data_IF_310187249058
#
_entry.id   IF_310187249058
#
_cell.length_a   1.000
_cell.length_b   1.000
_cell.length_c   1.000
_cell.angle_alpha   90.00
_cell.angle_beta   90.00
_cell.angle_gamma   90.00
#
_symmetry.space_group_name_H-M   'P 1'
#
loop_
_entity.id
_entity.type
_entity.pdbx_description
1 polymer ?
#
# COMPACT_ATOMS: atom_id res chain seq x y z
N UNK A 1 15.97 36.12 -5.42
CA UNK A 1 14.98 35.96 -5.72
C UNK A 1 14.61 34.39 -5.00
N UNK A 2 15.35 33.48 -4.99
CA UNK A 2 15.33 32.15 -3.70
C UNK A 2 14.58 32.40 -2.41
N UNK A 3 15.38 33.16 -2.20
CA UNK A 3 15.32 33.19 -0.22
C UNK A 3 13.77 33.77 -0.08
N UNK A 4 13.61 34.52 -1.06
CA UNK A 4 12.04 35.53 -0.87
C UNK A 4 10.96 34.90 -1.45
N UNK A 5 11.11 33.78 -2.39
CA UNK A 5 10.30 32.47 -2.26
C UNK A 5 9.92 31.49 -1.13
N UNK A 6 11.14 31.07 -0.72
CA UNK A 6 11.25 30.42 0.54
C UNK A 6 10.12 31.39 1.06
N UNK A 7 10.63 32.60 1.75
CA UNK A 7 9.80 33.30 3.09
C UNK A 7 8.54 33.70 2.49
N UNK A 8 8.10 33.84 1.57
CA UNK A 8 6.67 33.87 0.76
C UNK A 8 6.02 32.68 0.89
N UNK A 9 6.39 31.74 1.03
CA UNK A 9 5.67 30.53 0.93
C UNK A 9 5.39 30.07 2.41
N UNK A 10 6.89 29.99 3.12
CA UNK A 10 6.72 30.00 4.98
C UNK A 10 5.15 31.01 5.83
N UNK A 11 5.14 32.35 4.80
CA UNK A 11 4.39 33.20 4.72
C UNK A 11 2.62 32.66 4.19
N UNK A 12 2.76 30.99 3.80
CA UNK A 12 1.43 31.27 2.78
C UNK A 12 0.92 32.27 1.72
N UNK A 13 2.33 32.96 1.28
CA UNK A 13 1.74 33.74 0.18
C UNK A 13 2.05 32.64 -1.09
N UNK A 14 1.31 31.99 -1.38
CA UNK A 14 2.27 30.98 -2.74
C UNK A 14 2.11 31.53 -3.74
N UNK A 15 1.09 32.50 -4.55
CA UNK A 15 1.37 33.46 -5.48
C UNK A 15 2.76 34.12 -5.78
N UNK A 16 3.47 34.60 -5.08
CA UNK A 16 4.38 35.42 -4.81
C UNK A 16 5.38 34.15 -4.40
N UNK A 17 5.29 32.98 -3.88
CA UNK A 17 6.40 32.57 -3.88
C UNK A 17 6.82 31.91 -5.02
N UNK A 18 5.59 31.21 -5.99
CA UNK A 18 5.94 30.79 -7.01
C UNK A 18 6.55 31.38 -8.20
N UNK A 19 6.05 33.05 -7.94
CA UNK A 19 6.86 33.97 -9.00
C UNK A 19 8.14 34.04 -8.72
N UNK A 20 8.70 34.41 -7.49
CA UNK A 20 10.18 34.16 -6.95
C UNK A 20 10.95 33.07 -7.15
N UNK A 21 10.28 32.23 -7.28
CA UNK A 21 11.41 30.84 -7.52
C UNK A 21 11.18 30.63 -8.78
N UNK A 22 10.21 31.20 -9.72
CA UNK A 22 9.82 31.28 -11.20
C UNK A 22 11.09 32.44 -11.91
N UNK A 23 11.08 33.34 -11.23
CA UNK A 23 12.31 34.22 -11.46
C UNK A 23 13.71 33.62 -11.46
N UNK A 24 13.97 33.42 -10.02
CA UNK A 24 15.07 31.93 -9.75
C UNK A 24 15.94 31.54 -10.96
N UNK A 25 14.83 30.37 -11.16
CA UNK A 25 15.17 29.55 -11.92
C UNK A 25 15.34 30.29 -13.83
N UNK A 26 14.66 31.16 -14.06
CA UNK A 26 15.03 31.91 -15.04
C UNK A 26 16.31 32.82 -14.46
N UNK A 27 16.22 33.01 -13.70
CA UNK A 27 18.39 33.64 -13.72
C UNK A 27 19.27 32.54 -13.95
N UNK A 28 19.02 31.46 -12.89
CA UNK A 28 20.06 30.25 -12.97
C UNK A 28 18.73 28.87 -12.69
N UNK A 29 18.92 28.07 -13.98
CA UNK A 29 18.23 27.77 -14.19
C UNK A 29 18.85 25.90 -13.72
N UNK A 30 20.16 26.18 -13.06
CA UNK A 30 20.90 25.09 -12.70
C UNK A 30 20.75 24.32 -11.07
N UNK A 31 20.07 25.41 -10.26
CA UNK A 31 19.72 24.96 -8.80
C UNK A 31 18.56 24.33 -8.37
N UNK A 32 18.82 22.87 -8.39
CA UNK A 32 17.65 21.59 -8.49
C UNK A 32 16.73 22.28 -6.93
N UNK A 33 17.58 22.71 -5.90
CA UNK A 33 16.34 23.20 -5.03
C UNK A 33 15.27 24.04 -5.33
N UNK A 34 15.43 24.69 -6.26
CA UNK A 34 14.97 25.69 -7.11
C UNK A 34 13.21 25.36 -7.46
N UNK A 35 13.73 24.10 -8.49
CA UNK A 35 13.16 23.38 -9.45
C UNK A 35 12.48 22.35 -8.22
N UNK A 36 12.72 21.76 -7.66
CA UNK A 36 12.28 21.49 -6.43
C UNK A 36 11.03 21.87 -5.65
N UNK A 37 11.00 23.21 -5.53
CA UNK A 37 10.32 23.77 -4.43
C UNK A 37 9.39 24.14 -5.53
N UNK A 38 9.43 24.53 -7.10
CA UNK A 38 8.82 24.39 -7.74
C UNK A 38 7.89 23.62 -8.12
N UNK A 39 8.03 22.52 -8.07
CA UNK A 39 7.25 21.18 -8.45
C UNK A 39 6.54 21.04 -7.32
N UNK A 40 7.04 21.12 -5.93
CA UNK A 40 6.06 20.97 -4.87
C UNK A 40 4.96 22.12 -4.77
N UNK A 41 5.04 23.15 -5.37
CA UNK A 41 3.84 24.40 -5.20
C UNK A 41 3.17 24.40 -6.16
N UNK A 42 3.74 23.93 -7.76
CA UNK A 42 2.75 23.38 -8.21
C UNK A 42 1.82 22.24 -8.34
N UNK A 43 1.99 21.46 -7.59
CA UNK A 43 1.75 20.03 -7.51
C UNK A 43 0.77 20.09 -6.55
N UNK A 44 0.87 21.41 -5.01
CA UNK A 44 -0.06 21.45 -4.07
C UNK A 44 -0.61 22.98 -4.22
N UNK A 45 -0.46 23.79 -5.00
CA UNK A 45 -0.84 24.97 -4.63
C UNK A 45 -1.82 25.61 -6.22
N UNK A 46 -1.01 24.93 -7.44
CA UNK A 46 -1.71 25.08 -8.68
C UNK A 46 -2.61 23.86 -9.13
N UNK A 47 -2.15 22.39 -8.97
CA UNK A 47 -3.15 21.78 -9.21
C UNK A 47 -2.45 21.21 -10.65
N UNK A 48 -1.17 21.81 -11.36
CA UNK A 48 -0.54 21.70 -12.12
C UNK A 48 0.67 20.57 -12.17
N UNK A 49 -0.13 19.14 -12.57
CA UNK A 49 0.73 17.60 -12.14
C UNK A 49 1.70 18.29 -13.37
N UNK A 50 1.36 18.71 -14.35
CA UNK A 50 2.95 18.34 -15.48
C UNK A 50 3.82 19.10 -15.37
N UNK A 51 3.73 20.58 -15.37
CA UNK A 51 4.79 21.70 -14.34
C UNK A 51 5.60 21.17 -13.13
N UNK A 52 4.86 20.73 -12.30
CA UNK A 52 5.23 19.54 -10.98
C UNK A 52 6.18 18.98 -11.72
N UNK A 53 6.08 17.92 -12.76
CA UNK A 53 6.78 16.44 -12.76
C UNK A 53 7.60 17.47 -13.70
N UNK A 54 7.82 18.37 -14.97
CA UNK A 54 9.02 18.91 -15.28
C UNK A 54 10.04 19.58 -14.90
N UNK A 55 9.28 20.14 -13.51
CA UNK A 55 10.41 20.87 -12.57
C UNK A 55 11.22 19.70 -11.89
N UNK A 56 10.69 18.62 -11.05
CA UNK A 56 11.19 17.61 -10.48
C UNK A 56 12.40 16.70 -11.69
N UNK A 57 11.82 16.15 -12.94
CA UNK A 57 12.63 15.63 -13.60
C UNK A 57 14.00 16.09 -14.13
N UNK A 58 13.77 17.67 -14.06
CA UNK A 58 14.77 18.37 -14.54
C UNK A 58 15.47 18.98 -13.21
N UNK A 59 14.91 18.87 -12.20
CA UNK A 59 15.96 18.72 -10.81
C UNK A 59 16.69 17.97 -10.73
N UNK A 60 16.36 16.67 -10.57
CA UNK A 60 16.94 15.19 -10.34
C UNK A 60 17.86 15.01 -11.23
N UNK A 61 17.81 15.49 -13.10
CA UNK A 61 17.96 15.66 -13.94
C UNK A 61 19.68 16.38 -13.76
N UNK A 62 19.61 17.42 -12.85
CA UNK A 62 20.76 18.57 -12.49
C UNK A 62 21.90 17.51 -11.57
N UNK A 63 21.16 17.15 -10.81
CA UNK A 63 22.08 16.03 -9.46
C UNK A 63 20.99 14.68 -9.66
N UNK A 64 21.56 13.38 -10.04
CA UNK A 64 21.18 12.22 -10.18
C UNK A 64 21.51 11.78 -8.90
N UNK A 65 22.55 12.47 -8.40
CA UNK A 65 23.09 11.54 -7.05
C UNK A 65 22.03 12.30 -5.69
N UNK A 66 21.46 12.90 -5.58
CA UNK A 66 20.53 13.21 -4.96
C UNK A 66 19.62 12.59 -4.54
N UNK A 67 19.86 11.74 -3.43
CA UNK A 67 18.61 10.55 -2.80
C UNK A 67 17.34 11.19 -1.97
N UNK A 68 17.33 12.53 -1.95
CA UNK A 68 16.17 12.87 -1.69
C UNK A 68 15.19 13.36 -2.88
N UNK A 69 15.76 14.08 -3.88
CA UNK A 69 15.28 14.39 -5.26
C UNK A 69 15.05 13.02 -6.25
N UNK A 70 15.75 12.09 -5.96
CA UNK A 70 14.83 10.57 -6.69
C UNK A 70 13.86 9.79 -5.65
N UNK A 71 13.82 10.00 -4.08
CA UNK A 71 12.65 10.02 -3.80
C UNK A 71 11.30 10.56 -3.44
N UNK A 72 11.88 11.77 -3.73
CA UNK A 72 10.34 13.02 -4.25
C UNK A 72 9.85 12.89 -5.62
N UNK A 73 11.03 12.27 -6.33
CA UNK A 73 10.80 12.73 -7.91
C UNK A 73 9.70 10.97 -7.76
N UNK A 74 10.25 10.17 -7.23
CA UNK A 74 9.41 8.64 -7.45
C UNK A 74 8.09 8.66 -6.43
N UNK A 75 7.83 9.19 -5.24
CA UNK A 75 6.78 9.82 -4.77
C UNK A 75 5.92 10.41 -5.67
N UNK A 76 6.68 10.85 -6.82
CA UNK A 76 5.52 12.22 -7.47
C UNK A 76 4.74 11.03 -8.69
N UNK A 77 5.85 10.42 -9.13
CA UNK A 77 5.79 9.30 -10.17
C UNK A 77 4.43 8.29 -9.48
N UNK A 78 4.39 8.04 -8.50
CA UNK A 78 3.07 7.34 -7.74
C UNK A 78 1.86 7.97 -7.41
N UNK A 79 2.08 9.32 -7.14
CA UNK A 79 0.70 10.15 -7.38
C UNK A 79 0.22 10.63 -8.80
N UNK A 80 1.01 10.42 -9.85
CA UNK A 80 0.51 10.75 -10.98
C UNK A 80 -0.21 9.53 -11.57
N UNK A 81 -0.31 8.31 -10.64
CA UNK A 81 -0.26 6.79 -10.65
C UNK A 81 0.20 6.35 -11.88
N UNK A 82 1.68 6.46 -12.27
CA UNK A 82 2.49 5.96 -13.02
C UNK A 82 2.99 4.75 -13.13
N UNK A 83 3.15 4.51 -13.93
CA UNK A 83 2.94 2.40 -13.93
C UNK A 83 4.10 1.97 -12.70
N UNK A 84 3.49 0.46 -12.18
CA UNK A 84 4.70 -0.14 -11.31
C UNK A 84 5.80 0.13 -12.15
N UNK A 85 5.70 -0.58 -13.52
CA UNK A 85 6.94 -1.12 -14.48
C UNK A 85 7.47 0.37 -14.83
N UNK A 86 6.81 1.63 -15.07
CA UNK A 86 7.65 2.63 -14.92
C UNK A 86 8.76 3.16 -14.09
N UNK A 87 8.25 3.06 -12.96
CA UNK A 87 8.32 3.41 -11.58
C UNK A 87 10.15 2.87 -11.29
N UNK A 88 9.53 1.02 -11.69
CA UNK A 88 10.47 0.54 -11.23
C UNK A 88 12.07 0.71 -12.30
N UNK A 89 11.79 0.72 -13.48
CA UNK A 89 12.62 1.14 -14.26
C UNK A 89 13.39 2.28 -13.84
N UNK A 90 12.60 3.42 -13.54
CA UNK A 90 13.47 4.34 -12.93
C UNK A 90 14.26 3.91 -11.95
N UNK A 91 14.10 3.45 -10.88
CA UNK A 91 14.91 2.95 -9.84
C UNK A 91 15.92 2.07 -10.35
N UNK A 92 15.47 1.14 -11.39
CA UNK A 92 16.19 0.29 -11.66
C UNK A 92 17.72 1.50 -12.67
N UNK A 93 17.45 2.25 -13.05
CA UNK A 93 18.38 3.21 -13.49
C UNK A 93 19.24 3.86 -12.74
N UNK A 94 18.11 4.29 -11.73
CA UNK A 94 19.03 5.07 -10.66
C UNK A 94 19.27 4.35 -9.59
N UNK A 95 20.12 2.92 -9.21
CA UNK A 95 20.09 2.08 -8.71
C UNK A 95 21.08 2.41 -7.78
N UNK A 96 22.17 3.00 -7.87
CA UNK A 96 23.18 3.56 -6.69
C UNK A 96 22.74 4.58 -5.81
N UNK A 97 21.98 5.56 -6.25
CA UNK A 97 20.96 6.83 -5.14
C UNK A 97 20.10 6.23 -4.31
N UNK A 98 18.68 4.95 -5.25
CA UNK A 98 17.90 4.76 -4.62
C UNK A 98 18.44 3.48 -3.36
N UNK A 99 19.15 3.30 -3.29
CA UNK A 99 20.10 2.28 -2.74
C UNK A 99 20.21 3.18 -1.09
N UNK A 100 20.12 4.42 -1.17
CA UNK A 100 21.02 4.79 0.28
C UNK A 100 19.96 5.29 1.31
N UNK A 101 18.79 5.06 0.67
CA UNK A 101 17.38 5.44 1.52
C UNK A 101 16.94 4.30 1.99
N UNK A 102 16.00 3.79 3.33
CA UNK A 102 15.39 3.14 3.51
C UNK A 102 13.95 2.80 3.00
N UNK A 103 13.29 4.62 2.81
CA UNK A 103 11.84 4.55 2.48
C UNK A 103 11.52 3.82 0.72
N UNK A 104 12.80 4.41 -0.06
CA UNK A 104 13.01 4.43 -1.47
C UNK A 104 12.86 2.91 -1.74
N UNK A 105 14.07 1.83 -1.30
CA UNK A 105 14.44 0.84 -1.37
C UNK A 105 13.00 -0.12 -0.91
N UNK A 106 12.10 0.35 0.19
CA UNK A 106 11.17 -0.14 0.50
C UNK A 106 9.97 -0.06 -0.68
N UNK A 107 9.88 0.95 -1.32
CA UNK A 107 8.93 1.46 -2.26
C UNK A 107 9.48 0.15 -3.51
N UNK A 108 11.07 -0.15 -3.61
CA UNK A 108 11.60 -0.87 -4.71
C UNK A 108 11.11 -2.33 -4.25
N UNK A 109 11.21 -3.32 -3.05
CA UNK A 109 10.28 -4.33 -2.46
C UNK A 109 9.07 -4.39 -2.80
N UNK A 110 8.56 -3.08 -2.32
CA UNK A 110 6.56 -2.90 -3.05
C UNK A 110 6.68 -3.45 -4.26
N UNK A 111 6.68 -3.00 -5.20
CA UNK A 111 7.05 -2.98 -6.83
C UNK A 111 7.04 -4.53 -7.42
N UNK A 112 8.67 -5.27 -6.25
CA UNK A 112 8.20 -6.30 -6.91
C UNK A 112 7.70 -7.32 -6.01
N UNK A 113 6.76 -7.00 -5.00
CA UNK A 113 5.89 -7.96 -4.73
C UNK A 113 4.60 -7.86 -5.32
N UNK A 114 4.43 -6.19 -5.77
CA UNK A 114 3.33 -5.85 -6.98
C UNK A 114 3.11 -6.71 -8.17
N UNK A 115 4.63 -6.97 -8.63
CA UNK A 115 4.66 -7.70 -9.81
C UNK A 115 4.69 -9.24 -10.13
N UNK A 116 4.65 -9.57 -8.94
CA UNK A 116 4.86 -11.23 -8.08
C UNK A 116 6.20 -11.46 -8.32
N UNK A 117 6.97 -10.69 -8.30
CA UNK A 117 8.51 -11.53 -7.89
C UNK A 117 8.71 -11.45 -6.50
N UNK A 118 7.78 -12.09 -5.40
CA UNK A 118 7.81 -12.65 -4.24
C UNK A 118 9.13 -13.06 -3.58
N UNK A 119 9.91 -13.98 -3.86
CA UNK A 119 10.90 -14.20 -3.89
C UNK A 119 11.83 -13.55 -3.90
N UNK A 120 12.06 -12.49 -4.96
CA UNK A 120 12.92 -11.24 -5.12
C UNK A 120 12.72 -10.13 -3.69
N UNK A 121 11.68 -9.72 -3.51
CA UNK A 121 10.85 -9.10 -3.22
C UNK A 121 11.57 -9.13 -1.26
N UNK A 122 11.46 -10.72 -0.88
CA UNK A 122 11.99 -11.45 0.15
C UNK A 122 13.23 -11.16 0.19
N UNK A 123 13.54 -11.84 -0.40
CA UNK A 123 15.78 -11.71 -0.84
C UNK A 123 15.71 -10.02 -0.28
N UNK A 124 15.45 -9.38 -0.96
CA UNK A 124 16.31 -7.63 -0.87
C UNK A 124 15.92 -6.96 0.73
N UNK A 125 14.19 -7.34 1.15
CA UNK A 125 13.84 -7.31 2.62
C UNK A 125 14.77 -7.81 3.65
N UNK A 126 15.17 -8.98 3.34
CA UNK A 126 15.73 -9.94 4.44
C UNK A 126 17.30 -9.67 4.50
N UNK A 127 18.00 -9.20 3.26
CA UNK A 127 19.21 -8.33 3.47
C UNK A 127 19.62 -7.40 3.42
N UNK A 128 18.74 -6.62 3.76
CA UNK A 128 18.78 -4.77 4.21
C UNK A 128 17.86 -4.52 6.02
N UNK A 129 19.48 -4.19 6.54
CA UNK A 129 19.24 -3.63 8.14
C UNK A 129 18.10 -2.21 7.94
N UNK A 130 17.30 -2.13 8.06
CA UNK A 130 16.57 -1.21 7.83
C UNK A 130 16.42 -0.53 9.32
N UNK A 131 16.06 1.07 9.34
CA UNK A 131 16.25 1.69 10.17
C UNK A 131 14.91 2.26 10.59
N UNK A 132 14.23 2.32 11.77
CA UNK A 132 12.81 2.79 11.65
C UNK A 132 12.97 4.66 11.56
N UNK A 133 12.13 5.15 10.43
CA UNK A 133 11.67 6.58 10.37
C UNK A 133 10.19 6.90 10.62
N UNK A 134 10.11 8.32 10.87
CA UNK A 134 9.19 8.82 10.64
C UNK A 134 7.89 8.39 9.72
N UNK A 135 6.66 8.28 9.39
CA UNK A 135 5.80 7.82 8.64
C UNK A 135 6.17 6.25 8.29
N UNK A 136 7.23 5.75 8.23
CA UNK A 136 7.30 4.44 8.18
C UNK A 136 6.84 3.06 8.20
N UNK A 137 6.26 3.38 9.79
CA UNK A 137 5.43 2.33 10.32
C UNK A 137 4.33 1.20 10.10
N UNK A 138 5.51 0.27 10.56
CA UNK A 138 4.41 -1.06 9.66
C UNK A 138 4.80 -1.50 8.19
N UNK A 139 5.54 -0.99 7.68
CA UNK A 139 5.77 -0.80 6.51
C UNK A 139 6.93 -1.95 5.91
N UNK A 140 8.06 -1.70 6.37
CA UNK A 140 8.76 -2.67 6.37
C UNK A 140 8.15 -4.12 6.54
N UNK A 141 7.78 -4.31 7.80
CA UNK A 141 7.17 -5.45 8.18
C UNK A 141 6.00 -6.06 7.76
N UNK A 142 5.24 -4.91 6.48
CA UNK A 142 4.28 -5.21 5.84
C UNK A 142 4.45 -5.92 4.52
N UNK A 143 5.38 -5.55 4.19
CA UNK A 143 5.85 -5.99 2.69
C UNK A 143 6.75 -7.50 3.30
N UNK A 144 7.33 -7.63 3.92
CA UNK A 144 7.87 -8.75 4.38
C UNK A 144 7.10 -10.24 4.85
N UNK A 145 6.01 -9.65 5.55
CA UNK A 145 4.77 -10.74 5.72
C UNK A 145 3.77 -10.81 4.34
N UNK A 146 3.77 -9.76 3.47
CA UNK A 146 3.25 -9.85 1.95
C UNK A 146 3.84 -11.01 1.61
N UNK A 147 5.22 -10.81 1.13
CA UNK A 147 5.76 -11.78 0.75
C UNK A 147 6.07 -13.12 0.96
N UNK A 148 5.93 -13.43 2.53
CA UNK A 148 6.08 -15.14 2.78
C UNK A 148 4.33 -15.28 2.75
N UNK A 149 3.14 -14.39 2.88
CA UNK A 149 2.03 -15.12 2.37
C UNK A 149 1.67 -15.19 0.91
N UNK A 150 1.95 -14.48 0.44
CA UNK A 150 2.00 -14.53 -1.56
C UNK A 150 2.82 -16.40 -1.50
N UNK A 151 4.19 -16.00 -1.45
CA UNK A 151 4.94 -17.69 -1.80
C UNK A 151 3.86 -18.59 -1.17
N UNK A 152 3.26 -18.62 0.45
CA UNK A 152 3.24 -19.48 0.69
C UNK A 152 1.32 -20.27 -0.04
N UNK A 153 1.23 -19.09 -0.51
CA UNK A 153 0.14 -19.42 -1.39
C UNK A 153 -0.10 -20.27 -2.61
N UNK A 154 1.34 -19.93 -3.28
CA UNK A 154 1.99 -20.34 -4.51
C UNK A 154 2.44 -22.11 -4.05
N UNK A 155 3.28 -21.98 -2.76
CA UNK A 155 3.14 -23.21 -2.38
C UNK A 155 1.88 -24.09 -1.75
N UNK A 156 0.90 -24.05 -1.60
CA UNK A 156 -0.35 -24.76 -1.28
C UNK A 156 -0.92 -24.74 -2.79
N UNK A 157 -0.63 -24.03 -3.96
CA UNK A 157 -1.04 -24.56 -5.53
C UNK A 157 0.16 -25.49 -5.78
N UNK A 158 0.57 -25.41 -5.69
CA UNK A 158 1.91 -26.53 -5.65
C UNK A 158 1.52 -28.34 -4.98
N UNK A 159 0.98 -28.07 -4.26
CA UNK A 159 0.62 -29.50 -2.76
C UNK A 159 1.83 -29.14 -1.90
N UNK A 160 2.71 -28.31 -1.94
CA UNK A 160 3.54 -27.97 -0.71
C UNK A 160 3.11 -27.69 0.15
N UNK A 161 2.29 -28.50 1.05
CA UNK A 161 1.49 -28.19 2.57
C UNK A 161 2.60 -27.17 3.47
N UNK A 162 3.42 -27.87 3.55
CA UNK A 162 4.48 -28.12 4.77
C UNK A 162 5.01 -26.87 4.40
N UNK A 163 6.04 -26.24 2.98
CA UNK A 163 6.68 -24.89 2.78
C UNK A 163 5.59 -24.10 2.92
N UNK A 164 4.53 -24.46 3.02
CA UNK A 164 4.15 -23.19 2.92
C UNK A 164 3.30 -23.00 4.58
N UNK A 165 2.93 -24.17 5.29
CA UNK A 165 2.95 -23.46 7.42
C UNK A 165 4.51 -23.08 7.61
N UNK A 166 5.63 -23.65 7.34
CA UNK A 166 6.69 -22.93 7.39
C UNK A 166 6.51 -21.34 7.51
N UNK A 167 5.80 -20.63 6.55
CA UNK A 167 6.31 -19.71 5.66
C UNK A 167 5.56 -18.90 6.40
N UNK A 168 3.86 -19.20 6.44
CA UNK A 168 3.25 -18.61 7.49
C UNK A 168 3.53 -18.59 8.79
N UNK A 169 4.20 -19.47 9.45
CA UNK A 169 4.13 -19.54 10.71
C UNK A 169 5.41 -18.42 10.77
N UNK A 170 6.21 -18.39 9.94
CA UNK A 170 7.62 -17.46 9.95
C UNK A 170 7.06 -15.81 9.77
N UNK A 171 5.84 -15.77 9.51
CA UNK A 171 4.92 -14.76 9.24
C UNK A 171 4.83 -13.73 10.43
N UNK A 172 4.30 -14.79 11.16
CA UNK A 172 4.28 -14.43 12.42
C UNK A 172 4.86 -13.57 13.65
N UNK A 173 6.36 -13.63 13.21
CA UNK A 173 7.74 -12.97 13.67
C UNK A 173 7.99 -12.43 12.35
N UNK A 174 9.02 -11.42 13.26
CA UNK A 174 9.42 -10.01 12.43
C UNK A 174 11.16 -10.30 12.88
N UNK A 175 11.92 -10.39 11.47
CA UNK A 175 13.16 -10.31 12.44
C UNK A 175 13.83 -8.63 11.90
N UNK A 176 15.04 -8.92 13.46
CA UNK A 176 15.36 -7.91 14.08
C UNK A 176 15.76 -7.11 13.01
N UNK A 177 16.14 -7.57 11.20
CA UNK A 177 16.65 -6.41 10.38
C UNK A 177 15.91 -5.22 10.16
N UNK A 178 14.37 -5.50 10.12
CA UNK A 178 13.61 -4.82 9.76
C UNK A 178 13.48 -3.78 10.57
N UNK A 179 13.93 -3.86 11.65
CA UNK A 179 13.70 -2.47 12.96
C UNK A 179 12.55 -2.13 13.21
N UNK A 180 11.27 -3.39 13.07
CA UNK A 180 9.88 -3.20 13.95
C UNK A 180 9.48 -4.28 14.74
N UNK A 181 8.95 -3.57 16.23
CA UNK A 181 8.26 -4.82 16.83
C UNK A 181 6.72 -5.28 16.14
N UNK A 182 6.07 -6.65 16.33
CA UNK A 182 5.08 -6.98 16.74
C UNK A 182 4.19 -6.20 17.38
N UNK A 183 3.21 -5.48 17.14
CA UNK A 183 1.96 -5.03 18.18
C UNK A 183 1.37 -5.96 18.95
N UNK A 184 1.16 -6.46 20.12
CA UNK A 184 0.36 -7.30 20.98
C UNK A 184 -1.39 -6.88 20.29
N UNK A 185 -1.78 -7.89 19.98
CA UNK A 185 -3.32 -8.12 19.29
C UNK A 185 -3.03 -7.83 17.87
N UNK A 186 -2.33 -7.85 17.52
CA UNK A 186 -1.93 -7.78 15.91
C UNK A 186 -3.15 -8.89 14.85
N UNK A 187 -3.69 -8.31 14.01
CA UNK A 187 -5.52 -9.03 13.46
C UNK A 187 -4.44 -9.51 12.31
N UNK A 188 -4.36 -10.45 12.07
CA UNK A 188 -3.49 -11.56 11.11
C UNK A 188 -4.49 -12.94 10.88
N UNK A 189 -5.59 -12.28 9.93
CA UNK A 189 -6.86 -13.13 9.77
C UNK A 189 -6.63 -13.73 8.45
N UNK A 190 -6.01 -13.29 7.50
CA UNK A 190 -5.08 -13.99 6.62
C UNK A 190 -4.48 -15.14 6.81
N UNK A 191 -3.09 -15.50 7.71
CA UNK A 191 -2.04 -16.09 7.89
C UNK A 191 -2.66 -16.88 8.81
N UNK A 192 -3.96 -16.99 9.91
CA UNK A 192 -4.62 -17.84 9.95
C UNK A 192 -6.03 -18.70 9.44
N UNK A 193 -6.12 -17.66 8.30
CA UNK A 193 -6.87 -18.10 7.44
C UNK A 193 -6.24 -19.62 6.29
N UNK A 194 -5.14 -18.85 5.94
CA UNK A 194 -4.49 -19.92 4.92
C UNK A 194 -3.61 -21.38 5.61
N UNK A 195 -3.13 -20.44 7.00
CA UNK A 195 -2.99 -22.03 8.20
C UNK A 195 -4.20 -22.68 8.08
N UNK A 196 -5.19 -22.61 8.31
CA UNK A 196 -6.62 -23.43 8.28
C UNK A 196 -6.39 -23.96 6.84
N UNK A 197 -6.45 -23.70 5.60
CA UNK A 197 -6.59 -24.28 4.44
C UNK A 197 -5.40 -25.27 4.28
N UNK A 198 -4.14 -25.20 4.87
CA UNK A 198 -2.96 -25.85 4.57
C UNK A 198 -2.87 -27.16 5.55
N UNK A 199 -3.55 -26.94 6.80
CA UNK A 199 -3.91 -27.74 7.55
C UNK A 199 -4.88 -28.89 6.76
N UNK A 200 -5.95 -28.40 6.25
CA UNK A 200 -7.46 -29.06 6.55
C UNK A 200 -6.65 -29.83 4.68
N UNK A 201 -5.76 -29.59 3.98
CA UNK A 201 -5.60 -30.18 2.90
C UNK A 201 -4.24 -30.86 3.27
N UNK A 202 -3.45 -31.05 4.18
CA UNK A 202 -3.16 -32.33 5.36
C UNK A 202 -4.06 -33.35 5.81
N UNK A 203 -5.05 -33.28 5.52
CA UNK A 203 -6.71 -34.01 6.48
C UNK A 203 -6.46 -33.77 7.74
N UNK A 204 -5.92 -32.54 8.31
CA UNK A 204 -5.57 -32.28 9.91
C UNK A 204 -6.87 -31.25 10.28
N UNK A 205 -7.66 -31.96 10.39
CA UNK A 205 -9.13 -30.86 10.54
C UNK A 205 -9.52 -30.48 12.05
N UNK A 206 -9.22 -30.46 12.89
CA UNK A 206 -8.75 -30.56 14.35
C UNK A 206 -8.09 -28.71 14.17
N UNK A 207 -6.55 -28.97 13.72
CA UNK A 207 -5.59 -28.09 13.57
C UNK A 207 -6.44 -27.06 12.43
N UNK A 208 -6.93 -27.53 11.50
CA UNK A 208 -7.50 -26.56 10.35
C UNK A 208 -8.72 -25.69 11.52
N UNK A 209 -9.62 -26.29 11.78
CA UNK A 209 -10.89 -25.40 12.87
C UNK A 209 -10.29 -24.48 13.64
N UNK A 210 -9.36 -24.81 14.39
CA UNK A 210 -8.38 -24.12 15.34
C UNK A 210 -7.50 -22.78 14.48
N UNK A 211 -7.15 -22.93 13.27
CA UNK A 211 -7.34 -21.81 12.65
C UNK A 211 -8.28 -21.03 12.01
N UNK A 212 -8.81 -21.50 11.69
CA UNK A 212 -10.30 -21.20 11.34
C UNK A 212 -11.05 -20.09 11.97
N UNK A 213 -10.87 -20.70 13.25
CA UNK A 213 -11.68 -19.84 14.58
C UNK A 213 -10.74 -18.64 14.71
N UNK A 214 -9.51 -18.80 15.08
CA UNK A 214 -8.41 -17.54 15.20
C UNK A 214 -8.83 -16.32 14.14
N UNK A 215 -8.91 -16.79 12.50
CA UNK A 215 -9.03 -16.20 12.19
C UNK A 215 -10.45 -15.60 12.22
N UNK A 216 -11.34 -15.65 12.50
CA UNK A 216 -12.62 -15.19 12.75
C UNK A 216 -12.45 -14.15 14.15
N UNK A 217 -11.61 -14.06 14.64
CA UNK A 217 -11.48 -12.97 15.86
C UNK A 217 -10.70 -11.55 15.64
N UNK A 218 -11.51 -10.90 15.82
CA UNK A 218 -11.20 -9.14 15.59
C UNK A 218 -12.24 -8.58 15.12
N UNK A 219 -12.22 -7.14 14.70
CA UNK A 219 -13.70 -6.51 14.10
C UNK A 219 -13.82 -6.66 13.11
N UNK A 220 -15.50 -7.00 12.97
CA UNK A 220 -15.78 -7.45 11.77
C UNK A 220 -17.01 -5.95 11.37
N UNK A 221 -16.72 -5.26 11.71
CA UNK A 221 -17.49 -3.98 11.37
C UNK A 221 -16.38 -3.19 10.33
N UNK A 222 -16.66 -3.04 9.12
CA UNK A 222 -15.99 -1.95 8.49
C UNK A 222 -16.20 -1.02 8.59
N UNK A 223 -14.76 -0.39 8.49
CA UNK A 223 -14.30 1.70 8.73
C UNK A 223 -13.83 2.30 7.67
N UNK A 224 -13.35 3.10 8.01
CA UNK A 224 -12.32 4.06 6.90
C UNK A 224 -11.06 3.38 7.71
N UNK A 225 -9.99 3.54 6.59
CA UNK A 225 -8.89 3.07 7.26
C UNK A 225 -8.23 4.70 6.99
N UNK A 226 -8.26 5.26 8.05
CA UNK A 226 -7.33 6.34 7.83
C UNK A 226 -6.34 6.41 7.92
N UNK A 227 -5.88 5.75 9.04
CA UNK A 227 -4.37 5.59 10.29
C UNK A 227 -3.67 4.07 9.60
N UNK A 228 -2.47 4.40 9.59
CA UNK A 228 -1.84 3.03 9.53
C UNK A 228 -1.93 1.96 10.29
N UNK A 229 -2.62 1.81 11.50
CA UNK A 229 -3.27 0.97 12.90
C UNK A 229 -4.37 0.32 12.46
N UNK A 230 -5.10 0.80 11.38
CA UNK A 230 -6.64 0.89 11.13
C UNK A 230 -6.86 -0.90 10.96
N UNK A 231 -7.40 -1.55 11.08
CA UNK A 231 -7.82 -2.73 10.56
C UNK A 231 -7.75 -2.76 8.91
N UNK A 232 -7.49 -2.70 8.47
CA UNK A 232 -7.36 -3.14 6.68
C UNK A 232 -8.63 -4.41 6.52
N UNK A 233 -9.79 -3.62 5.21
CA UNK A 233 -10.52 -4.51 5.14
C UNK A 233 -10.45 -6.00 4.61
N UNK A 234 -9.41 -6.59 4.12
CA UNK A 234 -9.02 -7.59 3.45
C UNK A 234 -9.17 -8.32 4.83
N UNK A 235 -8.90 -8.15 6.33
CA UNK A 235 -8.75 -9.10 7.48
C UNK A 235 -10.35 -9.27 7.67
N UNK A 236 -10.97 -8.38 7.16
CA UNK A 236 -12.76 -8.37 7.57
C UNK A 236 -12.84 -9.69 6.15
N UNK A 237 -12.36 -9.51 5.10
CA UNK A 237 -12.87 -10.26 4.13
C UNK A 237 -12.31 -12.00 4.22
N UNK A 238 -11.10 -12.04 5.22
CA UNK A 238 -10.40 -13.13 5.52
C UNK A 238 -11.55 -14.10 7.07
N UNK A 239 -11.83 -13.03 7.84
CA UNK A 239 -13.41 -13.69 8.68
C UNK A 239 -14.25 -14.03 7.71
N UNK A 240 -14.74 -13.61 7.27
CA UNK A 240 -15.63 -14.00 6.21
C UNK A 240 -15.86 -15.43 5.57
N UNK A 241 -14.55 -15.95 4.53
CA UNK A 241 -14.10 -16.73 4.23
C UNK A 241 -13.81 -18.16 5.48
N UNK A 242 -13.24 -17.29 6.63
CA UNK A 242 -13.12 -18.46 7.84
C UNK A 242 -14.48 -19.12 8.24
N UNK A 243 -15.22 -18.05 8.46
CA UNK A 243 -16.72 -18.39 8.90
C UNK A 243 -17.28 -19.82 7.71
N UNK A 244 -17.24 -19.29 6.61
CA UNK A 244 -17.67 -20.13 5.07
C UNK A 244 -17.05 -21.50 5.34
N UNK A 245 -15.50 -21.82 5.65
CA UNK A 245 -14.99 -22.81 5.91
C UNK A 245 -15.44 -23.83 7.18
N UNK A 246 -16.25 -23.08 8.67
CA UNK A 246 -16.17 -23.78 9.50
C UNK A 246 -17.78 -24.11 9.52
N UNK A 247 -18.88 -23.40 7.92
CA UNK A 247 -19.88 -24.00 7.48
C UNK A 247 -21.14 -22.91 8.10
N UNK A 248 -20.80 -21.52 8.31
CA UNK A 248 -21.33 -20.89 9.15
C UNK A 248 -21.31 -20.03 8.28
N UNK A 249 -22.12 -20.26 6.82
CA UNK A 249 -22.53 -19.42 5.64
C UNK A 249 -23.54 -18.05 5.74
N UNK A 250 -24.05 -18.39 7.16
CA UNK A 250 -24.93 -16.61 7.68
C UNK A 250 -24.12 -15.81 8.45
N UNK A 251 -22.56 -16.10 8.80
CA UNK A 251 -22.22 -15.51 9.42
C UNK A 251 -21.28 -14.44 7.95
N UNK A 252 -21.04 -15.49 7.20
CA UNK A 252 -20.02 -15.96 6.01
C UNK A 252 -20.10 -14.47 5.03
N UNK A 253 -22.00 -14.56 4.88
CA UNK A 253 -22.91 -13.74 3.94
C UNK A 253 -23.04 -12.24 4.18
N UNK A 254 -23.16 -12.67 6.04
CA UNK A 254 -23.72 -11.15 6.27
C UNK A 254 -22.02 -10.01 6.80
N UNK A 255 -21.28 -10.58 7.10
CA UNK A 255 -19.84 -9.97 6.54
C UNK A 255 -19.65 -9.64 5.28
N UNK A 256 -19.92 -10.52 4.14
CA UNK A 256 -19.53 -9.72 2.91
C UNK A 256 -20.77 -8.93 2.77
N UNK A 257 -21.59 -8.56 2.98
CA UNK A 257 -23.13 -7.87 2.52
C UNK A 257 -22.40 -6.47 3.40
N UNK A 258 -21.91 -6.55 4.71
CA UNK A 258 -21.40 -5.36 5.17
C UNK A 258 -20.26 -4.61 4.88
N UNK A 259 -19.26 -5.12 3.89
CA UNK A 259 -18.29 -4.76 3.04
C UNK A 259 -18.89 -3.90 1.52
N UNK A 260 -20.00 -4.17 1.41
CA UNK A 260 -20.25 -3.90 0.10
C UNK A 260 -21.52 -2.98 0.81
N UNK A 261 -22.29 -2.95 1.51
CA UNK A 261 -23.25 -1.87 2.17
C UNK A 261 -22.15 -0.60 2.50
N UNK A 262 -21.29 -0.87 3.17
CA UNK A 262 -20.65 0.24 3.45
C UNK A 262 -19.89 1.19 2.46
N UNK A 263 -19.41 0.30 1.28
CA UNK A 263 -18.90 1.49 -0.06
C UNK A 263 -19.91 1.95 -0.54
N UNK A 264 -21.53 1.64 -0.65
CA UNK A 264 -22.43 1.72 -1.16
C UNK A 264 -22.99 3.14 -0.29
N UNK A 265 -22.76 3.54 0.77
CA UNK A 265 -23.30 4.39 1.75
C UNK A 265 -22.24 5.52 2.12
N UNK A 266 -20.59 4.84 1.75
CA UNK A 266 -19.44 6.14 1.54
C UNK A 266 -18.88 6.49 0.54
N UNK A 267 -19.18 6.16 -0.73
CA UNK A 267 -18.13 5.93 -1.85
C UNK A 267 -18.01 7.52 -2.43
N UNK A 268 -19.47 8.13 -2.41
CA UNK A 268 -19.03 10.01 -2.21
C UNK A 268 -19.25 10.36 -1.55
N UNK A 269 -18.68 10.14 -0.46
CA UNK A 269 -18.45 11.21 1.06
C UNK A 269 -17.61 12.11 0.44
N UNK A 270 -17.17 13.50 0.99
CA UNK A 270 -16.77 14.62 0.52
C UNK A 270 -15.64 14.70 1.75
N UNK A 271 -14.71 13.92 1.96
CA UNK A 271 -13.46 13.70 2.59
C UNK A 271 -12.66 14.97 3.51
N UNK A 272 -12.71 15.60 4.75
CA UNK A 272 -11.99 16.85 5.12
C UNK A 272 -11.48 16.20 6.22
N UNK A 273 -9.86 16.12 6.66
CA UNK A 273 -8.96 16.27 8.01
C UNK A 273 -9.82 17.32 8.62
N UNK A 274 -10.46 17.00 9.91
CA UNK A 274 -10.42 17.85 11.55
C UNK A 274 -9.15 18.13 11.24
N UNK A 275 -9.38 19.75 11.67
CA UNK A 275 -7.99 20.60 11.87
C UNK A 275 -7.33 20.30 13.28
N UNK A 276 -7.84 19.48 14.11
CA UNK A 276 -7.75 18.53 15.43
C UNK A 276 -6.71 17.15 15.16
N UNK A 277 -7.00 16.59 14.05
CA UNK A 277 -6.21 15.83 13.55
C UNK A 277 -4.67 15.46 13.81
N UNK A 278 -4.22 15.18 14.86
CA UNK A 278 -2.84 15.05 15.49
C UNK A 278 -1.99 13.97 14.94
N UNK A 279 -2.40 13.17 14.14
CA UNK A 279 -1.94 11.45 13.56
C UNK A 279 -2.08 11.53 11.80
N UNK A 280 -1.92 13.18 11.07
CA UNK A 280 -2.13 12.20 9.72
C UNK A 280 -0.91 11.12 9.52
N UNK A 281 -0.52 9.92 8.55
CA UNK A 281 0.10 8.94 8.63
C UNK A 281 1.47 9.16 7.63
N UNK A 282 1.27 10.24 7.22
CA UNK A 282 2.53 10.69 6.27
C UNK A 282 2.51 12.15 6.34
N UNK A 283 4.22 12.63 6.22
CA UNK A 283 4.56 14.22 6.12
C UNK A 283 4.61 14.46 4.48
N UNK A 284 3.66 13.77 3.80
CA UNK A 284 3.42 14.13 2.75
C UNK A 284 4.00 15.43 1.92
N UNK A 285 4.83 15.34 1.04
CA UNK A 285 5.31 16.21 0.28
C UNK A 285 4.37 16.70 -0.88
N UNK A 286 3.59 15.76 -1.24
CA UNK A 286 2.57 15.93 -2.06
C UNK A 286 0.89 15.42 -1.36
N UNK A 287 -0.02 16.59 -1.96
CA UNK A 287 -0.79 16.45 -0.94
C UNK A 287 -2.04 15.50 -1.59
N UNK A 288 -2.48 14.61 -1.22
CA UNK A 288 -3.47 13.69 -1.36
C UNK A 288 -4.61 13.96 -1.68
N UNK A 289 -5.28 13.29 -2.75
CA UNK A 289 -6.74 13.74 -2.98
C UNK A 289 -7.36 12.34 -1.89
N UNK A 290 -7.88 13.10 -0.80
CA UNK A 290 -8.77 12.27 -0.19
C UNK A 290 -10.07 11.25 -0.40
N UNK A 291 -10.77 11.81 -1.50
CA UNK A 291 -12.02 11.82 -1.90
C UNK A 291 -11.40 10.86 -2.84
N UNK A 292 -10.86 10.90 -3.61
CA UNK A 292 -9.72 9.57 -4.13
C UNK A 292 -9.51 8.22 -3.77
N UNK A 293 -8.66 8.75 -2.56
CA UNK A 293 -8.34 7.74 -1.07
C UNK A 293 -9.59 7.27 -0.78
N UNK A 294 -10.62 7.70 -0.46
CA UNK A 294 -12.25 6.86 -0.09
C UNK A 294 -12.54 6.10 -1.30
N UNK A 295 -12.76 6.63 -1.89
CA UNK A 295 -13.35 6.10 -3.23
C UNK A 295 -12.70 4.43 -3.46
N UNK A 296 -11.24 4.04 -3.50
CA UNK A 296 -10.24 3.56 -3.92
C UNK A 296 -10.54 2.27 -2.49
N UNK A 297 -10.54 3.02 -1.55
CA UNK A 297 -10.88 2.21 -0.31
C UNK A 297 -12.63 1.28 -0.16
N UNK A 298 -13.41 2.15 -0.75
CA UNK A 298 -15.04 1.84 -1.29
C UNK A 298 -15.23 0.59 -2.02
N UNK A 299 -14.35 1.39 -2.83
CA UNK A 299 -14.54 0.10 -4.11
C UNK A 299 -13.55 -0.91 -3.58
N UNK A 300 -12.61 -1.08 -3.60
CA UNK A 300 -11.72 -1.95 -2.39
C UNK A 300 -12.26 -2.95 -1.81
N UNK A 301 -13.20 -2.33 -0.94
CA UNK A 301 -14.34 -3.57 -0.06
C UNK A 301 -15.40 -3.90 -0.53
N UNK A 302 -16.07 -3.02 -1.74
CA UNK A 302 -17.21 -3.75 -2.63
C UNK A 302 -16.47 -5.07 -3.06
N UNK A 303 -15.56 -4.85 -3.81
CA UNK A 303 -14.60 -6.22 -4.74
C UNK A 303 -14.50 -7.59 -3.38
N UNK A 304 -14.44 -6.99 -2.22
CA UNK A 304 -13.56 -8.13 -1.28
C UNK A 304 -15.36 -8.59 -1.22
N UNK A 305 -16.43 -8.20 -0.90
CA UNK A 305 -17.71 -8.34 -0.74
C UNK A 305 -18.20 -9.14 -1.74
N UNK A 306 -18.13 -8.83 -3.24
CA UNK A 306 -19.02 -9.23 -4.27
C UNK A 306 -17.66 -10.53 -4.27
N UNK A 307 -16.54 -10.23 -3.94
CA UNK A 307 -15.54 -11.78 -3.94
C UNK A 307 -16.11 -12.65 -2.98
N UNK A 308 -16.25 -12.37 -2.10
CA UNK A 308 -16.86 -13.22 -0.73
C UNK A 308 -18.18 -13.64 -1.47
N UNK A 309 -19.02 -13.44 -1.73
CA UNK A 309 -20.48 -13.95 -2.54
C UNK A 309 -20.07 -14.65 -3.71
N UNK A 310 -19.50 -14.86 -4.29
CA UNK A 310 -19.08 -15.68 -5.14
C UNK A 310 -19.39 -14.89 -6.55
N UNK A 311 -19.66 -13.34 -6.52
CA UNK A 311 -20.07 -12.62 -7.49
C UNK A 311 -18.90 -12.04 -8.16
N UNK A 312 -18.43 -12.99 -8.80
CA UNK A 312 -16.69 -12.46 -9.81
C UNK A 312 -16.69 -11.47 -10.54
N UNK A 313 -17.90 -11.37 -11.38
CA UNK A 313 -17.84 -10.31 -12.78
C UNK A 313 -17.98 -8.82 -11.82
N UNK A 314 -18.93 -9.23 -10.87
CA UNK A 314 -18.76 -7.67 -9.91
C UNK A 314 -17.78 -7.63 -8.78
N UNK A 315 -16.87 -8.47 -8.47
CA UNK A 315 -15.32 -8.50 -7.72
C UNK A 315 -14.71 -7.67 -9.20
N UNK A 316 -14.53 -8.37 -10.00
CA UNK A 316 -13.60 -8.47 -10.89
C UNK A 316 -13.69 -6.51 -11.33
N UNK A 317 -14.81 -5.52 -11.92
CA UNK A 317 -15.35 -5.13 -12.40
C UNK A 317 -15.36 -3.65 -11.00
N UNK A 318 -14.94 -4.56 -9.46
CA UNK A 318 -14.83 -3.16 -8.44
C UNK A 318 -13.02 -2.95 -7.99
N UNK A 319 -12.60 -4.14 -8.55
CA UNK A 319 -10.82 -4.28 -8.25
C UNK A 319 -10.27 -3.55 -9.58
N UNK A 320 -11.27 -3.73 -10.39
CA UNK A 320 -10.39 -2.88 -12.25
C UNK A 320 -10.04 -1.31 -11.93
N UNK A 321 -11.83 -0.99 -11.16
CA UNK A 321 -11.82 0.25 -11.19
C UNK A 321 -10.84 1.09 -9.90
N UNK A 322 -10.35 0.44 -9.06
CA UNK A 322 -9.53 0.53 -8.27
C UNK A 322 -7.99 0.70 -8.87
N UNK A 323 -7.98 -0.09 -9.31
CA UNK A 323 -6.30 -0.45 -9.92
C UNK A 323 -6.15 0.76 -10.93
N UNK A 324 -7.59 1.12 -11.48
CA UNK A 324 -7.76 2.56 -12.91
C UNK A 324 -7.43 3.49 -11.85
N UNK A 325 -7.63 4.16 -10.97
CA UNK A 325 -7.39 5.31 -9.57
C UNK A 325 -5.72 4.76 -8.99
N UNK A 326 -5.42 3.62 -8.61
CA UNK A 326 -4.13 3.26 -7.80
C UNK A 326 -3.44 1.93 -8.02
N UNK A 327 -2.80 2.39 -9.10
CA UNK A 327 -2.06 1.45 -10.27
C UNK A 327 -1.36 0.15 -9.54
N UNK A 328 -0.43 1.07 -7.70
CA UNK A 328 -0.15 -0.30 -7.50
C UNK A 328 -0.69 -0.95 -6.20
N UNK A 329 -2.32 -0.73 -6.05
CA UNK A 329 -3.41 -1.13 -5.20
C UNK A 329 -3.17 -3.00 -5.11
N UNK A 330 -2.14 -3.20 -4.06
CA UNK A 330 -1.58 -4.59 -3.64
C UNK A 330 -2.98 -5.81 -3.41
N UNK A 331 -4.34 -4.77 -2.34
CA UNK A 331 -5.04 -5.91 -2.16
C UNK A 331 -5.91 -5.86 -3.27
N UNK A 332 -6.41 -5.09 -4.15
CA UNK A 332 -7.07 -5.27 -5.38
C UNK A 332 -6.12 -5.72 -6.51
N UNK A 333 -4.92 -6.21 -6.59
CA UNK A 333 -4.07 -6.93 -7.47
C UNK A 333 -4.32 -8.25 -7.37
N UNK A 334 -3.95 -8.74 -5.54
CA UNK A 334 -4.13 -10.18 -6.03
C UNK A 334 -5.63 -10.66 -5.17
N UNK A 335 -6.03 -9.99 -4.97
CA UNK A 335 -7.63 -10.55 -4.64
C UNK A 335 -8.68 -10.80 -6.29
N UNK A 336 -8.18 -9.88 -7.05
CA UNK A 336 -8.33 -10.06 -8.56
C UNK A 336 -8.00 -11.19 -9.02
N UNK A 337 -7.05 -11.81 -8.83
CA UNK A 337 -6.31 -13.21 -9.33
C UNK A 337 -6.40 -14.31 -8.48
N UNK A 338 -7.42 -14.11 -7.41
CA UNK A 338 -7.44 -15.35 -6.59
C UNK A 338 -8.36 -16.33 -7.19
N UNK A 339 -7.76 -17.62 -7.19
CA UNK A 339 -8.70 -18.63 -7.90
C UNK A 339 -10.06 -19.15 -7.08
N UNK A 340 -11.58 -18.79 -7.65
CA UNK A 340 -12.45 -19.41 -7.23
C UNK A 340 -11.80 -20.72 -6.88
N UNK A 341 -11.20 -21.69 -7.07
CA UNK A 341 -10.96 -23.21 -6.76
C UNK A 341 -10.37 -22.81 -5.18
N UNK A 342 -9.07 -22.05 -4.77
CA UNK A 342 -8.70 -22.14 -3.31
C UNK A 342 -9.87 -21.87 -2.47
N UNK A 343 -11.09 -21.58 -2.19
CA UNK A 343 -12.34 -21.25 -1.82
C UNK A 343 -12.64 -22.62 -0.90
N UNK A 344 -12.64 -23.89 -1.80
CA UNK A 344 -13.19 -24.96 -1.20
C UNK A 344 -12.50 -26.43 -1.45
N UNK A 345 -11.37 -25.96 -1.45
CA UNK A 345 -9.71 -26.92 -1.17
C UNK A 345 -9.56 -27.03 0.27
#
# INVERSE_FOLDING_TARGET
PYYLGNLFYDKRQYDDAIAYWELSAELDGQFPTTLRNLGIAYFNKRNDEHKALACFEKAFALDPSDDRLCMELHQLYKRLNRSPEERKAFLEANLNTALERDDIYLEWVSIHNFLGEYDKALDMITKRQFHPWEGGEGKASGQYVFSLVEIAKERIQALDFAGAIELLTRAQTYPYNLGEGKLFGAQENEIFYWLGCAYEALNDIDTANSYFIKATEGLDEPSAAVFYNDQQPDKIFYQGLAWDKLGRQDKAASIFTKLISYSGQHLNDNIKIDYFAVSLPNLLIFEDDLDIRNKVHCLFMKGLGHLGLDETEAAEQSFSKVLELDSEHLGAKIHSIMPIQQKKV
#
